data_IF_599013030912
#
_entry.id   IF_599013030912
#
_cell.length_a   1.000
_cell.length_b   1.000
_cell.length_c   1.000
_cell.angle_alpha   90.00
_cell.angle_beta   90.00
_cell.angle_gamma   90.00
#
_symmetry.space_group_name_H-M   'P 1'
#
loop_
_entity.id
_entity.type
_entity.pdbx_description
1 polymer ?
#
# COMPACT_ATOMS: atom_id res chain seq x y z
N UNK A 1 8.85 -11.20 11.23
CA UNK A 1 8.18 -10.02 9.84
C UNK A 1 7.15 -11.02 9.21
N UNK A 2 6.97 -12.37 9.35
CA UNK A 2 5.81 -12.99 8.93
C UNK A 2 4.24 -13.39 9.56
N UNK A 3 4.30 -13.17 10.99
CA UNK A 3 3.00 -12.79 11.88
C UNK A 3 2.16 -11.40 11.57
N UNK A 4 3.47 -10.39 10.67
CA UNK A 4 2.52 -9.11 10.73
C UNK A 4 2.00 -9.19 9.29
N UNK A 5 2.61 -9.83 8.84
CA UNK A 5 2.12 -10.24 7.57
C UNK A 5 0.80 -10.85 6.67
N UNK A 6 0.68 -11.97 7.71
CA UNK A 6 -0.48 -12.26 8.15
C UNK A 6 -1.67 -12.08 8.34
N UNK A 7 -1.34 -10.91 9.50
CA UNK A 7 -2.55 -10.02 10.29
C UNK A 7 -2.86 -9.31 9.34
N UNK A 8 -2.03 -8.86 7.94
CA UNK A 8 -2.26 -7.55 7.17
C UNK A 8 -3.05 -8.25 6.46
N UNK A 9 -2.62 -9.39 5.85
CA UNK A 9 -3.58 -10.03 4.90
C UNK A 9 -5.01 -10.68 5.07
N UNK A 10 -5.30 -10.50 6.53
CA UNK A 10 -6.50 -10.60 7.17
C UNK A 10 -7.21 -9.27 7.16
N UNK A 11 -6.53 -8.47 7.30
CA UNK A 11 -7.05 -6.92 7.71
C UNK A 11 -7.33 -5.88 6.19
N UNK A 12 -6.43 -6.41 5.12
CA UNK A 12 -6.46 -6.09 3.56
C UNK A 12 -7.12 -7.25 2.95
N UNK A 13 -8.44 -7.05 2.71
CA UNK A 13 -9.55 -8.00 2.50
C UNK A 13 -10.25 -7.21 0.53
N UNK A 14 -10.95 -8.26 0.35
CA UNK A 14 -11.75 -7.75 -0.38
C UNK A 14 -12.55 -6.45 -0.55
N UNK A 15 -13.24 -6.15 0.07
CA UNK A 15 -14.13 -5.20 1.23
C UNK A 15 -13.13 -4.11 1.18
N UNK A 16 -12.13 -3.82 1.73
CA UNK A 16 -11.26 -3.10 1.95
C UNK A 16 -10.81 -2.72 0.60
N UNK A 17 -10.22 -3.21 -0.26
CA UNK A 17 -10.08 -3.16 -1.82
C UNK A 17 -11.79 -2.16 -2.48
N UNK A 18 -12.52 -3.21 -2.34
CA UNK A 18 -13.27 -2.42 -2.94
C UNK A 18 -14.27 -1.13 -2.54
N UNK A 19 -14.10 -0.56 -1.10
CA UNK A 19 -14.34 0.56 -0.46
C UNK A 19 -13.24 1.51 -0.88
N UNK A 20 -11.58 1.48 -0.78
CA UNK A 20 -10.77 1.72 -1.60
C UNK A 20 -11.46 2.06 -3.07
N UNK A 21 -11.87 1.50 -4.28
CA UNK A 21 -12.47 2.10 -5.44
C UNK A 21 -13.01 3.15 -5.38
N UNK A 22 -14.45 2.80 -4.03
CA UNK A 22 -15.57 3.76 -3.77
C UNK A 22 -14.75 4.94 -2.94
N UNK A 23 -13.84 5.17 -2.95
CA UNK A 23 -13.14 6.34 -2.47
C UNK A 23 -13.07 6.28 -0.92
N UNK A 24 -13.17 5.26 -0.33
CA UNK A 24 -14.12 5.66 1.34
C UNK A 24 -11.71 5.83 1.59
N UNK A 25 -11.99 6.93 3.07
CA UNK A 25 -10.88 7.22 2.93
C UNK A 25 -10.13 6.62 3.78
N UNK A 26 -11.16 5.83 5.20
CA UNK A 26 -10.84 5.03 5.73
C UNK A 26 -10.29 3.88 5.52
N UNK A 27 -10.39 3.31 4.67
CA UNK A 27 -10.32 2.21 3.62
C UNK A 27 -8.75 2.53 3.58
N UNK A 28 -8.92 3.86 3.11
CA UNK A 28 -7.03 4.34 2.04
C UNK A 28 -6.18 3.93 3.09
N UNK A 29 -6.68 4.65 4.13
CA UNK A 29 -5.80 4.89 5.44
C UNK A 29 -5.46 3.19 6.35
N UNK A 30 -5.91 2.40 5.99
CA UNK A 30 -6.14 1.01 6.42
C UNK A 30 -5.13 1.19 5.53
N UNK A 31 -5.15 0.55 4.24
CA UNK A 31 -4.15 0.26 3.71
C UNK A 31 -2.94 1.08 3.35
N UNK A 32 -2.95 2.09 3.71
CA UNK A 32 -1.41 2.89 3.79
C UNK A 32 -0.75 2.76 5.32
N UNK A 33 -1.38 2.11 6.27
CA UNK A 33 -0.54 2.47 7.96
C UNK A 33 -0.12 0.83 7.61
N UNK A 34 -0.85 -0.14 6.58
CA UNK A 34 -0.67 -1.57 6.57
C UNK A 34 0.73 -1.84 5.48
N UNK A 35 0.79 -0.88 4.89
CA UNK A 35 2.01 -1.46 3.86
C UNK A 35 2.99 -0.32 3.66
N UNK A 36 2.90 0.84 4.66
CA UNK A 36 3.77 2.02 4.56
C UNK A 36 4.97 1.69 4.80
N UNK A 37 5.35 0.83 5.83
CA UNK A 37 6.37 0.38 6.02
C UNK A 37 7.25 -0.34 5.35
N UNK A 38 6.41 -1.48 4.67
CA UNK A 38 7.26 -2.50 3.54
C UNK A 38 7.54 -1.56 2.55
N UNK A 39 6.84 -0.82 1.46
CA UNK A 39 6.94 0.34 0.79
C UNK A 39 8.20 0.70 0.83
N UNK A 40 8.33 1.43 2.30
CA UNK A 40 9.78 2.55 2.26
C UNK A 40 10.53 1.52 2.39
N UNK A 41 10.76 -0.03 3.37
CA UNK A 41 11.73 -0.49 3.26
C UNK A 41 12.44 -0.88 1.78
N UNK A 42 11.20 -1.08 1.41
CA UNK A 42 11.78 -1.54 -1.09
C UNK A 42 12.39 -0.17 -0.75
N UNK A 43 11.58 1.07 -0.84
CA UNK A 43 12.07 2.42 -1.42
C UNK A 43 13.76 2.42 -0.93
N UNK A 44 13.96 2.57 0.30
CA UNK A 44 15.14 2.68 0.96
C UNK A 44 16.25 2.10 0.33
N UNK A 45 16.10 0.29 -0.03
CA UNK A 45 17.05 -0.36 -0.40
C UNK A 45 16.94 0.16 -1.83
N UNK A 46 16.28 0.30 -2.76
CA UNK A 46 16.19 1.09 -4.34
C UNK A 46 16.90 2.05 -4.64
N UNK A 47 16.95 3.28 -3.74
CA UNK A 47 17.20 4.58 -3.68
C UNK A 47 19.25 4.60 -3.27
N UNK A 48 19.56 3.07 -2.47
CA UNK A 48 20.74 2.90 -2.08
C UNK A 48 20.82 3.77 -0.64
N UNK A 49 19.39 3.39 -0.10
CA UNK A 49 20.14 3.77 1.35
C UNK A 49 19.41 5.14 1.61
N UNK A 50 19.60 6.28 0.74
CA UNK A 50 18.79 7.71 0.95
C UNK A 50 17.32 7.69 1.45
N UNK A 51 17.26 8.04 3.01
CA UNK A 51 15.94 8.01 3.26
C UNK A 51 15.13 8.67 3.31
N UNK A 52 15.21 10.16 2.64
CA UNK A 52 14.78 11.18 1.94
C UNK A 52 14.44 10.88 0.98
N UNK A 53 15.28 10.52 0.27
CA UNK A 53 14.63 10.20 -1.81
C UNK A 53 13.51 8.54 -1.21
N UNK A 54 13.78 7.76 -0.51
CA UNK A 54 12.95 6.72 0.06
C UNK A 54 11.66 7.31 0.51
N UNK A 55 11.57 8.28 1.02
CA UNK A 55 10.35 8.67 1.19
C UNK A 55 9.44 9.56 0.88
N UNK A 56 10.08 9.84 -0.28
CA UNK A 56 9.52 10.72 -1.57
C UNK A 56 8.90 9.95 -2.97
N UNK A 57 9.47 8.57 -2.66
CA UNK A 57 8.99 7.67 -3.82
C UNK A 57 8.56 7.14 -2.83
N UNK A 58 8.25 6.66 -1.69
CA UNK A 58 7.24 5.68 -0.94
C UNK A 58 5.69 7.02 -1.06
N UNK A 59 6.01 8.04 -0.93
CA UNK A 59 4.45 8.63 -1.49
C UNK A 59 4.19 8.85 -2.61
N UNK A 60 4.73 8.86 -3.62
CA UNK A 60 4.31 8.76 -4.99
C UNK A 60 4.13 7.45 -5.33
N UNK A 61 4.48 6.61 -4.76
CA UNK A 61 4.06 4.95 -4.64
C UNK A 61 2.40 4.99 -4.91
N UNK A 62 1.98 5.45 -3.17
CA UNK A 62 0.83 5.42 -3.14
C UNK A 62 -0.54 6.28 -3.58
N UNK A 63 0.63 7.73 -4.03
CA UNK A 63 -0.72 8.90 -4.70
C UNK A 63 -0.87 7.92 -6.43
N UNK A 64 -0.02 7.24 -7.09
CA UNK A 64 -0.38 6.26 -8.04
C UNK A 64 -1.08 5.23 -7.58
N UNK A 65 -1.36 4.50 -6.26
CA UNK A 65 -2.32 3.85 -5.83
C UNK A 65 -3.80 4.28 -6.02
N UNK A 66 -3.72 5.42 -5.29
CA UNK A 66 -4.76 5.91 -5.63
C UNK A 66 -5.77 5.67 -6.32
N UNK A 67 -4.98 5.99 -7.53
CA UNK A 67 -5.40 6.71 -8.76
C UNK A 67 -5.95 5.00 -9.50
N UNK A 68 -4.36 3.94 -9.96
CA UNK A 68 -4.44 2.69 -10.03
C UNK A 68 -5.59 1.75 -9.27
N UNK A 69 -6.02 1.90 -8.19
CA UNK A 69 -6.59 0.83 -7.41
C UNK A 69 -8.34 0.70 -8.17
N UNK A 70 -8.62 2.05 -8.40
CA UNK A 70 -9.97 2.33 -9.05
C UNK A 70 -10.21 1.26 -10.23
N UNK A 71 -9.00 1.13 -11.20
CA UNK A 71 -9.33 0.25 -12.18
C UNK A 71 -8.67 -1.32 -12.05
N UNK A 72 -8.42 -1.56 -10.77
CA UNK A 72 -7.92 -2.89 -10.09
C UNK A 72 -9.64 -3.56 -10.22
N UNK A 73 -8.98 -4.81 -11.16
CA UNK A 73 -10.34 -6.08 -11.62
C UNK A 73 -9.93 -7.40 -10.44
N UNK A 74 -9.32 -7.09 -9.45
CA UNK A 74 -8.68 -8.26 -8.54
C UNK A 74 -8.37 -9.56 -9.25
N UNK A 75 -8.26 -9.82 -10.49
CA UNK A 75 -7.83 -10.81 -11.26
C UNK A 75 -6.67 -10.98 -11.63
N UNK A 76 -6.25 -11.69 -10.31
CA UNK A 76 -5.13 -12.63 -10.49
C UNK A 76 -5.04 -14.08 -9.42
N UNK A 77 -5.64 -14.89 -10.48
CA UNK A 77 -5.24 -16.23 -9.97
C UNK A 77 -4.37 -17.23 -9.89
#
# INVERSE_FOLDING_TARGET
MEQRAVMAEQIINGRIIEACQQGDRDAFQTLFETYKDKVFSIAVYSVGGDKSIADDVTQQIFLKLFTAIKQFRGASL
#
